data_IF_420525619832
#
_entry.id   IF_420525619832
#
_cell.length_a   1.000
_cell.length_b   1.000
_cell.length_c   1.000
_cell.angle_alpha   90.00
_cell.angle_beta   90.00
_cell.angle_gamma   90.00
#
_symmetry.space_group_name_H-M   'P 1'
#
loop_
_entity.id
_entity.type
_entity.pdbx_description
1 polymer ?
#
# COMPACT_ATOMS: atom_id res chain seq x y z
N UNK A 1 18.47 23.71 14.35
CA UNK A 1 17.99 22.24 15.36
C UNK A 1 19.28 22.29 15.67
N UNK A 2 19.54 21.35 17.05
CA UNK A 2 21.09 20.84 17.65
C UNK A 2 20.32 19.39 17.44
N UNK A 3 21.91 18.38 17.40
CA UNK A 3 21.84 17.16 16.81
C UNK A 3 21.04 16.12 18.19
N UNK A 4 20.65 16.85 19.06
CA UNK A 4 19.99 16.15 20.71
C UNK A 4 18.49 16.22 19.96
N UNK A 5 18.18 17.69 19.16
CA UNK A 5 16.55 17.82 19.19
C UNK A 5 16.30 16.88 17.89
N UNK A 6 16.97 17.20 17.24
CA UNK A 6 16.80 16.22 15.59
C UNK A 6 16.81 14.94 15.74
N UNK A 7 17.43 13.93 16.71
CA UNK A 7 17.13 12.73 17.39
C UNK A 7 16.10 12.66 17.81
N UNK A 8 15.48 13.01 19.19
CA UNK A 8 13.97 13.68 19.41
C UNK A 8 13.01 13.72 18.80
N UNK A 9 13.20 14.20 17.59
CA UNK A 9 12.26 14.34 16.81
C UNK A 9 12.05 13.23 15.68
N UNK A 10 13.17 12.93 14.89
CA UNK A 10 13.32 11.44 14.59
C UNK A 10 12.55 10.32 15.06
N UNK A 11 12.76 9.86 16.88
CA UNK A 11 12.27 8.85 17.20
C UNK A 11 11.01 8.90 17.51
N UNK A 12 10.33 10.31 17.50
CA UNK A 12 8.74 10.84 17.87
C UNK A 12 8.18 10.33 16.84
N UNK A 13 8.78 10.16 15.37
CA UNK A 13 8.09 10.19 14.35
C UNK A 13 8.25 9.14 13.95
N UNK A 14 8.74 8.57 13.92
CA UNK A 14 9.62 6.74 13.58
C UNK A 14 8.57 5.74 14.70
N UNK A 15 8.29 6.21 15.72
CA UNK A 15 7.52 5.59 16.77
C UNK A 15 6.05 5.95 16.65
N UNK A 16 5.72 7.13 16.08
CA UNK A 16 3.92 7.32 15.68
C UNK A 16 3.69 7.15 14.45
N UNK A 17 4.77 6.84 13.21
CA UNK A 17 4.68 6.17 11.67
C UNK A 17 4.41 4.78 12.76
N UNK A 18 5.66 4.32 13.09
CA UNK A 18 4.77 2.57 13.22
C UNK A 18 3.46 2.53 13.88
N UNK A 19 2.83 3.44 15.11
CA UNK A 19 1.27 3.24 15.44
C UNK A 19 0.20 3.15 14.65
N UNK A 20 0.91 4.45 13.69
CA UNK A 20 -0.06 4.55 12.21
C UNK A 20 0.14 2.93 11.48
N UNK A 21 1.17 2.78 10.82
CA UNK A 21 1.25 1.57 10.29
C UNK A 21 0.83 0.10 10.87
N UNK A 22 0.69 0.03 12.32
CA UNK A 22 0.17 -0.93 13.04
C UNK A 22 -1.16 -0.93 13.24
N UNK A 23 -1.75 0.26 12.87
CA UNK A 23 -3.50 0.02 12.83
C UNK A 23 -3.79 0.26 11.82
N UNK A 24 -3.28 0.43 10.52
CA UNK A 24 -3.59 0.51 9.28
C UNK A 24 -3.56 -1.19 8.98
N UNK A 25 -2.43 -2.06 8.95
CA UNK A 25 -2.12 -3.21 9.30
C UNK A 25 -3.14 -4.19 9.79
N UNK A 26 -4.16 -3.23 11.63
CA UNK A 26 -5.33 -4.26 12.23
C UNK A 26 -6.27 -4.14 11.35
N UNK A 27 -6.71 -2.65 10.80
CA UNK A 27 -7.79 -2.85 10.05
C UNK A 27 -7.99 -3.39 8.59
N UNK A 28 -7.02 -3.52 7.63
CA UNK A 28 -6.77 -4.21 6.71
C UNK A 28 -7.39 -5.53 6.83
N UNK A 29 -6.09 -6.45 8.01
CA UNK A 29 -6.72 -7.64 8.41
C UNK A 29 -8.24 -7.96 8.79
N UNK A 30 -8.71 -7.07 9.72
CA UNK A 30 -10.37 -6.90 9.94
C UNK A 30 -11.08 -6.90 9.15
N UNK A 31 -10.73 -5.94 7.88
CA UNK A 31 -11.44 -5.46 6.51
C UNK A 31 -11.69 -7.19 5.69
N UNK A 32 -10.36 -7.64 5.63
CA UNK A 32 -10.50 -8.87 4.90
C UNK A 32 -11.00 -10.30 5.41
N UNK A 33 -11.44 -9.97 7.15
CA UNK A 33 -11.80 -10.79 7.34
C UNK A 33 -13.21 -10.64 7.59
N UNK A 34 -14.03 -9.73 7.16
CA UNK A 34 -15.22 -8.96 7.20
C UNK A 34 -15.63 -9.21 5.71
N UNK A 35 -14.59 -8.90 4.66
CA UNK A 35 -15.36 -9.19 3.26
C UNK A 35 -15.94 -10.26 3.28
N UNK A 36 -15.59 -11.12 4.11
CA UNK A 36 -15.96 -12.68 3.89
C UNK A 36 -16.98 -13.42 3.12
N UNK A 37 -17.07 -13.44 2.13
CA UNK A 37 -17.46 -13.92 0.75
C UNK A 37 -16.68 -14.83 0.17
N UNK A 38 -15.26 -14.55 -0.02
CA UNK A 38 -14.46 -15.19 -0.73
C UNK A 38 -13.07 -15.30 -0.28
N UNK A 39 -12.74 -16.85 0.35
CA UNK A 39 -11.93 -17.35 1.11
C UNK A 39 -10.11 -16.99 0.36
N UNK A 40 -10.32 -16.64 -0.77
CA UNK A 40 -9.23 -16.16 -1.92
C UNK A 40 -8.43 -14.88 -0.81
N UNK A 41 -9.05 -14.08 0.01
CA UNK A 41 -8.59 -12.90 0.52
C UNK A 41 -7.76 -13.20 2.06
N UNK A 42 -8.76 -14.29 2.45
CA UNK A 42 -8.63 -14.59 3.87
C UNK A 42 -7.16 -15.64 4.25
N UNK A 43 -6.74 -15.75 3.09
CA UNK A 43 -5.12 -16.05 3.09
C UNK A 43 -4.22 -15.63 2.88
N UNK A 44 -4.52 -14.09 2.55
CA UNK A 44 -3.28 -13.26 2.16
C UNK A 44 -2.60 -12.82 3.42
N UNK A 45 -0.97 -12.90 3.14
CA UNK A 45 -0.30 -12.28 3.99
C UNK A 45 -0.24 -10.67 4.10
N UNK A 46 0.00 -9.83 4.81
CA UNK A 46 0.22 -8.75 5.02
C UNK A 46 1.01 -7.96 3.73
N UNK A 47 2.01 -9.02 3.57
CA UNK A 47 2.79 -8.48 2.37
C UNK A 47 2.24 -8.71 1.26
N UNK A 48 1.44 -9.69 0.72
CA UNK A 48 0.65 -9.60 -0.53
C UNK A 48 -0.13 -8.75 -0.40
N UNK A 49 -1.22 -8.61 0.70
CA UNK A 49 -2.34 -7.50 0.48
C UNK A 49 -1.66 -5.93 0.03
N UNK A 50 -0.37 -5.89 0.76
CA UNK A 50 0.04 -4.59 0.51
C UNK A 50 0.81 -4.53 -0.70
N UNK A 51 1.01 -5.34 -1.84
CA UNK A 51 1.25 -5.42 -2.91
C UNK A 51 0.23 -5.58 -4.13
N UNK A 52 -0.78 -5.69 -3.57
CA UNK A 52 -1.95 -5.56 -4.24
C UNK A 52 -2.56 -3.90 -4.09
N UNK A 53 -2.68 -3.41 -3.02
CA UNK A 53 -2.90 -2.09 -2.83
C UNK A 53 -2.01 -1.12 -3.48
N UNK A 54 -0.60 -1.53 -3.36
CA UNK A 54 0.30 -1.06 -4.10
C UNK A 54 -0.19 -1.38 -6.32
N UNK A 55 -0.71 -2.35 -6.78
CA UNK A 55 -0.97 -2.26 -7.76
C UNK A 55 -2.11 -1.53 -8.33
N UNK A 56 -3.22 -2.13 -7.33
CA UNK A 56 -4.71 -0.71 -7.21
C UNK A 56 -4.09 0.76 -8.01
N UNK A 57 -3.09 1.10 -6.23
CA UNK A 57 -3.15 2.89 -6.74
C UNK A 57 -2.33 3.20 -7.77
N UNK A 58 -0.75 2.19 -8.62
CA UNK A 58 -0.95 2.41 -9.55
C UNK A 58 -1.18 2.60 -11.24
N UNK A 59 -2.74 1.51 -10.89
CA UNK A 59 -3.25 1.03 -11.69
C UNK A 59 -2.47 -0.23 -12.51
N UNK A 60 -1.40 0.93 -12.98
CA UNK A 60 -0.25 -0.30 -14.08
C UNK A 60 1.00 -0.62 -13.45
N UNK A 61 1.82 -1.57 -12.95
CA UNK A 61 3.61 -1.47 -12.54
C UNK A 61 3.69 -2.69 -13.26
N UNK A 62 5.11 -2.64 -13.45
CA UNK A 62 6.36 -3.68 -13.43
C UNK A 62 6.83 -4.41 -12.75
N UNK A 63 7.29 -5.60 -12.49
CA UNK A 63 8.12 -6.33 -11.78
C UNK A 63 9.14 -5.27 -10.77
N UNK A 64 10.05 -4.57 -11.94
CA UNK A 64 11.18 -4.15 -11.26
C UNK A 64 10.53 -2.90 -10.33
N UNK A 65 9.53 -2.22 -10.87
CA UNK A 65 8.76 -0.96 -10.26
C UNK A 65 8.24 -1.74 -8.55
N UNK A 66 7.69 -2.99 -8.50
CA UNK A 66 6.75 -3.23 -7.95
C UNK A 66 8.43 -3.47 -6.35
N UNK A 67 9.15 -4.02 -7.08
CA UNK A 67 10.40 -4.67 -6.12
C UNK A 67 11.29 -3.34 -5.56
N UNK A 68 11.18 -2.02 -6.44
CA UNK A 68 11.84 -1.13 -5.91
C UNK A 68 10.56 -0.46 -4.45
N UNK A 69 9.67 -0.44 -5.13
CA UNK A 69 8.62 0.00 -4.10
C UNK A 69 8.43 -0.66 -2.91
N UNK A 70 8.39 -2.41 -3.15
CA UNK A 70 8.57 -3.44 -1.88
C UNK A 70 9.99 -3.42 -1.24
N UNK A 71 11.12 -2.75 -1.77
CA UNK A 71 12.16 -2.97 -1.09
C UNK A 71 12.81 -4.55 -1.11
N UNK A 72 12.41 -5.11 -2.02
CA UNK A 72 12.30 -6.94 -1.95
C UNK A 72 13.16 -6.98 -3.56
N UNK A 73 13.72 -8.37 -3.63
CA UNK A 73 14.60 -8.81 -4.94
C UNK A 73 13.16 -8.99 -5.92
N UNK A 74 13.54 -8.28 -7.46
CA UNK A 74 12.99 -8.82 -8.26
C UNK A 74 12.31 -10.25 -8.46
N UNK A 75 13.00 -11.16 -8.79
CA UNK A 75 12.85 -12.85 -8.58
C UNK A 75 12.08 -12.83 -7.11
N UNK A 76 12.11 -12.09 -6.12
CA UNK A 76 10.56 -12.80 -4.96
C UNK A 76 9.70 -11.80 -5.21
N UNK A 77 9.74 -10.60 -5.96
CA UNK A 77 7.89 -10.17 -6.54
C UNK A 77 7.40 -10.82 -7.27
N UNK A 78 8.50 -11.30 -8.62
CA UNK A 78 7.88 -12.68 -9.65
C UNK A 78 7.26 -14.01 -9.20
N UNK A 79 7.69 -14.60 -7.74
CA UNK A 79 7.00 -15.32 -6.87
C UNK A 79 5.49 -15.11 -6.24
N UNK A 80 5.35 -13.77 -5.89
CA UNK A 80 4.69 -13.19 -5.21
C UNK A 80 3.49 -12.86 -6.22
N UNK A 81 3.81 -12.27 -7.19
CA UNK A 81 2.96 -11.93 -7.85
C UNK A 81 2.24 -13.48 -8.85
N UNK A 82 3.21 -13.92 -9.02
CA UNK A 82 2.79 -15.42 -10.18
C UNK A 82 1.40 -15.78 -9.08
N UNK A 83 1.86 -16.31 -7.35
CA UNK A 83 0.92 -16.28 -6.46
C UNK A 83 -0.55 -16.05 -6.76
N UNK A 84 -0.59 -14.79 -6.46
CA UNK A 84 -1.53 -13.56 -6.79
C UNK A 84 -2.05 -13.79 -8.34
N UNK A 85 -1.72 -13.76 -9.35
CA UNK A 85 -2.32 -14.27 -10.51
C UNK A 85 -3.05 -15.86 -10.46
N UNK A 86 -2.49 -16.92 -10.16
CA UNK A 86 -2.68 -17.94 -9.96
C UNK A 86 -4.46 -17.80 -8.99
N UNK A 87 -4.35 -17.18 -7.92
CA UNK A 87 -5.19 -16.89 -6.98
C UNK A 87 -6.46 -16.13 -7.51
N UNK A 88 -6.49 -15.68 -9.24
CA UNK A 88 -7.21 -14.40 -9.81
C UNK A 88 -6.99 -13.39 -8.68
N UNK A 89 -6.30 -12.64 -8.30
CA UNK A 89 -6.12 -11.38 -7.91
C UNK A 89 -5.26 -10.32 -8.67
N UNK A 90 -4.40 -11.06 -9.40
CA UNK A 90 -3.23 -9.87 -10.38
C UNK A 90 -3.78 -10.16 -11.67
N UNK A 91 -3.40 -9.94 -12.78
CA UNK A 91 -3.19 -10.02 -14.19
C UNK A 91 -2.00 -9.75 -14.70
N UNK A 92 -1.18 -10.88 -15.43
CA UNK A 92 0.23 -10.08 -15.87
C UNK A 92 -0.31 -10.33 -17.53
N UNK A 93 -0.01 -9.04 -18.09
CA UNK A 93 -0.18 -9.10 -19.64
C UNK A 93 1.13 -8.47 -20.18
N UNK A 94 1.62 -8.85 -21.48
CA UNK A 94 2.52 -7.96 -22.12
C UNK A 94 2.17 -6.47 -22.41
N UNK A 95 3.33 -5.41 -22.05
CA UNK A 95 3.03 -4.07 -22.05
C UNK A 95 3.27 -3.65 -24.04
N UNK A 96 2.17 -2.87 -23.80
CA UNK A 96 1.54 -2.46 -25.44
C UNK A 96 2.96 -1.35 -26.28
N UNK A 97 3.16 -1.02 -24.96
CA UNK A 97 4.60 -0.20 -25.65
C UNK A 97 5.88 -0.58 -25.48
N UNK A 98 5.91 -2.22 -25.12
CA UNK A 98 7.09 -2.65 -25.27
C UNK A 98 7.12 -3.91 -25.19
N UNK A 99 6.38 -5.09 -25.96
CA UNK A 99 6.59 -6.17 -25.58
C UNK A 99 7.46 -7.15 -24.60
N UNK A 100 8.70 -6.53 -24.40
CA UNK A 100 9.46 -7.28 -23.48
C UNK A 100 9.17 -6.86 -22.14
N UNK A 101 8.69 -6.19 -21.91
CA UNK A 101 7.64 -5.93 -20.09
C UNK A 101 6.64 -6.33 -20.23
N UNK A 102 6.72 -6.52 -18.78
CA UNK A 102 5.12 -7.02 -18.37
C UNK A 102 4.84 -6.17 -17.77
N UNK A 103 3.28 -6.00 -17.62
CA UNK A 103 2.35 -4.95 -16.69
C UNK A 103 1.52 -6.13 -15.83
N UNK A 104 1.32 -5.67 -14.29
CA UNK A 104 0.74 -6.09 -13.18
C UNK A 104 -0.40 -5.25 -13.56
N UNK A 105 -1.41 -5.55 -13.37
CA UNK A 105 -2.69 -5.41 -12.69
C UNK A 105 -3.48 -5.95 -11.86
N UNK A 106 -4.40 -4.93 -10.86
CA UNK A 106 -5.46 -6.15 -10.04
C UNK A 106 -6.11 -6.69 -11.13
N UNK A 107 -6.77 -7.89 -11.14
CA UNK A 107 -7.72 -8.65 -12.02
C UNK A 107 -9.18 -7.99 -11.95
N UNK A 108 -10.10 -8.26 -12.77
CA UNK A 108 -11.31 -7.34 -12.90
C UNK A 108 -12.64 -8.37 -11.75
N UNK A 109 -11.86 -9.75 -11.63
CA UNK A 109 -12.66 -9.97 -11.12
C UNK A 109 -12.31 -10.08 -9.27
N UNK A 110 -11.11 -9.07 -8.79
CA UNK A 110 -10.85 -9.33 -7.68
C UNK A 110 -11.08 -7.61 -7.27
N UNK A 111 -11.50 -6.88 -8.66
CA UNK A 111 -11.87 -5.47 -7.97
C UNK A 111 -12.65 -5.42 -7.47
N UNK A 112 -13.79 -5.24 -7.26
CA UNK A 112 -15.33 -5.30 -6.42
C UNK A 112 -14.95 -5.47 -4.79
N UNK A 113 -13.61 -6.54 -4.53
CA UNK A 113 -13.43 -6.80 -3.36
C UNK A 113 -12.29 -6.10 -2.67
N UNK A 114 -11.06 -5.86 -3.71
CA UNK A 114 -10.38 -4.95 -3.37
C UNK A 114 -11.03 -3.15 -2.97
N UNK A 115 -12.13 -2.98 -3.65
CA UNK A 115 -12.32 -1.51 -3.65
C UNK A 115 -13.10 -1.62 -2.16
N UNK A 116 -13.87 -2.47 -1.64
CA UNK A 116 -14.61 -2.93 -0.44
C UNK A 116 -13.33 -2.54 0.50
N UNK A 117 -12.25 -3.66 0.50
CA UNK A 117 -11.30 -3.41 1.27
C UNK A 117 -10.76 -2.10 1.28
N UNK A 118 -10.60 -0.98 0.28
CA UNK A 118 -10.11 0.18 0.52
C UNK A 118 -11.32 1.30 0.46
N UNK A 119 -12.36 0.99 0.62
CA UNK A 119 -13.00 1.94 1.02
C UNK A 119 -13.17 1.60 2.64
N UNK A 120 -12.91 0.73 3.67
CA UNK A 120 -12.79 0.75 4.68
C UNK A 120 -11.63 1.20 5.23
N UNK A 121 -10.48 0.81 4.83
CA UNK A 121 -9.10 1.63 4.97
C UNK A 121 -9.29 3.20 4.83
N UNK A 122 -10.10 3.50 3.75
CA UNK A 122 -10.56 5.25 3.51
C UNK A 122 -11.21 5.88 4.82
N UNK A 123 -11.94 5.16 4.72
CA UNK A 123 -13.11 5.04 6.71
C UNK A 123 -12.46 5.16 7.47
N UNK A 124 -11.40 4.14 8.19
CA UNK A 124 -10.54 5.11 9.02
C UNK A 124 -9.79 5.94 9.02
N UNK A 125 -9.24 6.14 7.81
CA UNK A 125 -8.40 7.97 7.75
C UNK A 125 -9.44 8.77 8.06
N UNK A 126 -10.47 8.46 7.33
CA UNK A 126 -11.73 10.09 7.73
C UNK A 126 -11.47 9.80 9.10
N UNK A 127 -11.89 9.06 9.74
CA UNK A 127 -12.31 9.24 11.40
C UNK A 127 -11.27 10.08 11.78
N UNK A 128 -9.82 9.59 11.63
CA UNK A 128 -8.69 10.23 12.08
C UNK A 128 -8.50 11.60 11.70
N UNK A 129 -8.73 12.01 10.64
CA UNK A 129 -8.83 13.42 9.77
C UNK A 129 -9.83 14.18 10.50
N UNK A 130 -11.04 13.80 10.90
CA UNK A 130 -12.00 14.40 11.74
C UNK A 130 -11.89 14.35 13.08
N UNK A 131 -11.28 13.58 13.61
CA UNK A 131 -10.51 13.88 14.83
C UNK A 131 -9.37 14.78 15.40
N UNK A 132 -8.86 14.74 14.23
CA UNK A 132 -7.07 16.00 14.42
C UNK A 132 -7.98 17.48 14.01
N UNK A 133 -9.02 17.40 13.54
CA UNK A 133 -9.80 18.51 12.98
C UNK A 133 -8.79 18.87 11.76
N UNK A 134 -9.67 19.77 10.93
CA UNK A 134 -9.38 20.52 9.78
C UNK A 134 -7.95 21.15 9.58
N UNK A 135 -7.63 22.12 10.66
CA UNK A 135 -6.14 22.73 10.86
C UNK A 135 -5.06 21.83 10.99
N UNK A 136 -5.15 20.38 11.78
CA UNK A 136 -3.98 19.94 11.87
C UNK A 136 -4.33 18.92 10.86
N UNK A 137 -5.06 18.43 9.95
CA UNK A 137 -5.54 17.92 8.59
C UNK A 137 -4.60 18.57 7.58
N UNK A 138 -4.51 19.92 7.39
CA UNK A 138 -3.93 20.29 6.23
C UNK A 138 -2.34 20.49 6.81
N UNK A 139 -1.90 20.98 7.62
CA UNK A 139 -0.73 20.62 8.55
C UNK A 139 0.17 19.27 7.96
N UNK A 140 -1.02 18.24 8.15
CA UNK A 140 -0.45 16.78 8.41
C UNK A 140 -0.22 16.58 6.41
N UNK A 141 -1.11 17.21 5.52
CA UNK A 141 -1.14 16.92 4.55
C UNK A 141 0.14 17.38 3.70
N UNK A 142 0.05 19.14 3.87
CA UNK A 142 1.84 19.63 3.97
C UNK A 142 3.34 18.96 4.40
N UNK A 143 3.27 18.41 5.43
CA UNK A 143 3.98 17.71 6.13
C UNK A 143 4.24 16.35 4.81
N UNK A 144 3.49 15.82 4.54
CA UNK A 144 3.02 14.49 3.77
C UNK A 144 3.90 14.54 2.59
N UNK A 145 3.65 15.66 2.09
CA UNK A 145 3.91 16.15 0.56
C UNK A 145 5.11 16.52 0.14
N UNK A 146 5.89 17.44 1.38
CA UNK A 146 7.47 17.24 1.55
C UNK A 146 7.90 16.16 2.04
N UNK A 147 7.63 14.87 2.29
CA UNK A 147 8.28 13.92 2.55
C UNK A 147 7.87 13.14 1.36
N UNK A 148 7.22 13.08 0.43
CA UNK A 148 6.85 12.51 -0.72
C UNK A 148 8.07 12.86 -1.60
N UNK A 149 8.25 14.29 -1.56
CA UNK A 149 9.16 15.07 -2.52
C UNK A 149 10.43 14.73 -2.12
N UNK A 150 10.68 14.41 -0.87
CA UNK A 150 12.06 14.16 -0.52
C UNK A 150 12.48 12.88 -0.60
N UNK A 151 11.85 11.71 -1.01
CA UNK A 151 11.88 10.43 -1.13
C UNK A 151 12.27 10.03 -2.48
N UNK A 152 10.94 11.08 -2.90
CA UNK A 152 10.92 10.38 -4.99
C UNK A 152 12.45 11.24 -5.14
N UNK A 153 13.38 12.31 -4.99
CA UNK A 153 14.55 13.00 -5.22
C UNK A 153 15.68 12.35 -5.19
N UNK A 154 15.55 11.01 -4.25
CA UNK A 154 16.72 9.66 -3.71
C UNK A 154 16.62 9.00 -5.39
#
# INVERSE_FOLDING_TARGET
>A
MTNSETLKNARYIFTTGRMIHDHVQRITTGACMRAGSNDRFHELSAQQMNMIMMVRVREKVSVTELAALLGVSPPSVSTMVERLVERGMLTRTPSSQDRRKVVIRVSPEAIDEITRIEAVLLGSFVDLVKAVGPETTRKWCEVLRHIKQALESK
#
